data_IF_881080208129
#
_entry.id   IF_881080208129
#
_cell.length_a   1.000
_cell.length_b   1.000
_cell.length_c   1.000
_cell.angle_alpha   90.00
_cell.angle_beta   90.00
_cell.angle_gamma   90.00
#
_symmetry.space_group_name_H-M   'P 1'
#
loop_
_entity.id
_entity.type
_entity.pdbx_description
1 polymer ?
#
# COMPACT_ATOMS: atom_id res chain seq x y z
N UNK A 1 41.12 -17.28 -24.68
CA UNK A 1 40.41 -16.59 -25.67
C UNK A 1 39.82 -15.00 -25.36
N UNK A 2 39.64 -15.19 -24.53
CA UNK A 2 38.85 -13.59 -23.93
C UNK A 2 39.43 -12.34 -24.08
N UNK A 3 40.91 -12.79 -23.92
CA UNK A 3 41.96 -11.87 -23.27
C UNK A 3 42.38 -10.83 -24.34
N UNK A 4 42.05 -11.15 -25.37
CA UNK A 4 42.82 -10.11 -26.75
C UNK A 4 42.56 -9.56 -26.84
N UNK A 5 41.17 -8.86 -27.29
CA UNK A 5 40.37 -8.00 -27.64
C UNK A 5 40.05 -6.87 -26.26
N UNK A 6 40.36 -6.98 -25.32
CA UNK A 6 40.32 -5.91 -23.95
C UNK A 6 41.45 -5.18 -24.20
N UNK A 7 42.64 -5.53 -24.57
CA UNK A 7 44.08 -4.88 -25.05
C UNK A 7 44.04 -3.87 -26.16
N UNK A 8 43.14 -3.88 -27.05
CA UNK A 8 43.03 -3.93 -28.61
C UNK A 8 42.18 -2.04 -27.87
N UNK A 9 41.01 -2.17 -27.14
CA UNK A 9 39.79 -1.46 -26.75
C UNK A 9 40.37 -0.41 -25.96
N UNK A 10 41.63 -0.74 -24.52
CA UNK A 10 42.18 -0.14 -23.63
C UNK A 10 42.65 1.12 -24.07
N UNK A 11 43.56 1.63 -24.85
CA UNK A 11 43.94 2.89 -25.32
C UNK A 11 43.19 4.00 -26.15
N UNK A 12 42.09 3.77 -26.55
CA UNK A 12 40.89 4.49 -26.99
C UNK A 12 40.28 5.58 -25.77
N UNK A 13 40.87 6.77 -25.94
CA UNK A 13 40.79 7.79 -25.19
C UNK A 13 39.60 8.51 -25.73
N UNK A 14 38.63 8.52 -26.48
CA UNK A 14 37.21 8.30 -26.41
C UNK A 14 36.25 7.74 -26.20
N UNK A 15 36.78 6.54 -25.75
CA UNK A 15 35.87 5.36 -24.96
C UNK A 15 36.08 5.53 -23.66
N UNK A 16 37.37 6.43 -23.25
CA UNK A 16 37.54 6.61 -21.35
C UNK A 16 36.21 7.99 -21.21
N UNK A 17 36.55 8.89 -21.81
CA UNK A 17 35.87 10.09 -21.98
C UNK A 17 34.30 9.66 -22.06
N UNK A 18 33.72 9.13 -22.66
CA UNK A 18 32.65 7.99 -22.84
C UNK A 18 31.81 7.80 -21.92
N UNK A 19 32.78 7.09 -21.21
CA UNK A 19 32.68 6.13 -19.97
C UNK A 19 32.36 7.13 -18.83
N UNK A 20 33.22 8.14 -18.82
CA UNK A 20 32.88 8.97 -17.77
C UNK A 20 31.89 9.93 -17.43
N UNK A 21 31.76 10.15 -19.04
CA UNK A 21 30.81 10.81 -18.97
C UNK A 21 29.37 10.36 -18.89
N UNK A 22 29.37 8.94 -19.35
CA UNK A 22 28.03 8.14 -18.80
C UNK A 22 27.95 7.93 -17.52
N UNK A 23 29.50 7.64 -16.63
CA UNK A 23 29.32 7.41 -15.43
C UNK A 23 28.87 8.94 -14.79
N UNK A 24 29.03 10.02 -15.45
CA UNK A 24 28.40 11.33 -14.54
C UNK A 24 26.95 11.53 -15.26
N UNK A 25 26.17 11.25 -15.76
CA UNK A 25 25.16 11.03 -15.94
C UNK A 25 23.93 9.76 -15.08
N UNK A 26 24.92 8.76 -14.93
CA UNK A 26 24.10 7.77 -14.58
C UNK A 26 24.27 8.30 -12.98
N UNK A 27 25.15 8.99 -12.22
CA UNK A 27 25.26 9.35 -11.21
C UNK A 27 23.79 10.47 -11.06
N UNK A 28 24.46 11.60 -11.69
CA UNK A 28 23.07 12.52 -11.93
C UNK A 28 21.65 11.90 -11.72
N UNK A 29 21.39 10.75 -12.63
CA UNK A 29 19.77 9.67 -12.48
C UNK A 29 19.53 9.27 -11.39
N UNK A 30 20.37 8.68 -10.96
CA UNK A 30 20.61 8.04 -9.63
C UNK A 30 20.00 9.09 -8.13
N UNK A 31 20.82 10.26 -7.99
CA UNK A 31 20.40 11.13 -7.24
C UNK A 31 18.97 11.71 -7.68
N UNK A 32 18.81 11.95 -8.18
CA UNK A 32 17.84 12.40 -9.12
C UNK A 32 16.17 11.68 -8.17
N UNK A 33 16.41 10.51 -9.12
CA UNK A 33 15.93 9.35 -8.31
C UNK A 33 15.23 9.07 -7.15
N UNK A 34 16.79 9.40 -6.17
CA UNK A 34 16.82 9.02 -4.68
C UNK A 34 16.12 10.60 -4.14
N UNK A 35 16.19 11.68 -4.81
CA UNK A 35 15.57 13.01 -4.34
C UNK A 35 13.97 12.85 -4.45
N UNK A 36 13.43 11.97 -5.39
CA UNK A 36 12.32 11.87 -5.69
C UNK A 36 11.37 10.91 -5.28
N UNK A 37 12.03 9.69 -4.69
CA UNK A 37 11.55 8.59 -3.92
C UNK A 37 11.53 9.18 -2.45
N UNK A 38 12.37 9.97 -1.93
CA UNK A 38 12.37 10.76 -0.45
C UNK A 38 11.03 11.88 -0.33
N UNK A 39 10.84 12.51 -1.23
CA UNK A 39 9.69 13.64 -1.68
C UNK A 39 8.77 12.55 -1.59
N UNK A 40 8.21 11.19 -2.23
CA UNK A 40 6.89 11.06 -1.86
C UNK A 40 7.09 9.82 -0.68
N UNK A 41 7.99 9.53 0.14
CA UNK A 41 8.55 8.85 0.98
C UNK A 41 7.77 10.52 2.22
N UNK A 42 8.30 11.51 2.21
CA UNK A 42 7.63 12.76 2.50
C UNK A 42 6.28 13.12 2.69
N UNK A 43 5.92 12.35 1.95
CA UNK A 43 4.12 12.72 1.40
C UNK A 43 3.36 11.65 2.05
N UNK A 44 4.02 10.30 2.33
CA UNK A 44 3.27 9.17 2.86
C UNK A 44 4.24 8.76 4.24
N UNK A 45 4.28 8.79 5.10
CA UNK A 45 4.69 8.28 6.03
C UNK A 45 5.13 6.81 6.01
N UNK A 46 3.77 6.01 5.71
CA UNK A 46 3.92 4.44 5.69
C UNK A 46 5.07 4.29 4.55
N UNK A 47 5.42 5.10 3.50
CA UNK A 47 6.56 4.52 2.59
C UNK A 47 7.87 3.80 2.96
N UNK A 48 8.15 4.06 4.07
CA UNK A 48 9.54 4.13 4.88
C UNK A 48 9.49 2.68 5.63
N UNK A 49 8.47 1.78 5.24
CA UNK A 49 8.43 0.74 5.47
C UNK A 49 8.52 -0.27 4.48
N UNK A 50 8.77 0.42 3.18
CA UNK A 50 8.84 -0.43 2.05
C UNK A 50 10.55 -0.15 1.48
N UNK A 51 11.23 -1.11 0.74
CA UNK A 51 12.45 -0.54 0.09
C UNK A 51 12.33 0.14 -1.27
N UNK A 52 13.15 0.75 -1.38
CA UNK A 52 13.44 1.57 -3.10
C UNK A 52 13.03 0.73 -4.03
N UNK A 53 13.55 0.04 -4.13
CA UNK A 53 12.58 -1.23 -5.16
C UNK A 53 11.07 -1.54 -5.29
N UNK A 54 10.86 -1.65 -4.05
CA UNK A 54 9.16 -2.11 -4.09
C UNK A 54 8.55 -0.86 -4.14
N UNK A 55 8.55 0.24 -3.39
CA UNK A 55 8.22 1.64 -3.58
C UNK A 55 8.54 1.81 -5.08
N UNK A 56 9.09 1.59 -5.89
CA UNK A 56 9.33 2.23 -7.29
C UNK A 56 8.40 1.22 -8.01
N UNK A 57 7.81 0.17 -7.96
CA UNK A 57 7.53 -1.12 -8.61
C UNK A 57 5.93 -0.09 -8.33
N UNK A 58 5.65 0.28 -7.02
CA UNK A 58 4.03 1.03 -6.85
C UNK A 58 4.33 2.00 -7.62
N UNK A 59 5.06 3.19 -7.63
CA UNK A 59 4.85 4.10 -8.42
C UNK A 59 5.49 4.29 -10.23
N UNK A 60 5.68 2.91 -10.68
CA UNK A 60 6.09 2.46 -11.88
C UNK A 60 4.60 2.10 -12.27
N UNK A 61 3.71 1.09 -11.52
CA UNK A 61 2.31 0.60 -11.84
C UNK A 61 1.23 1.83 -11.56
N UNK A 62 1.55 2.91 -11.81
CA UNK A 62 0.00 3.85 -11.60
C UNK A 62 -1.37 3.99 -11.93
N UNK A 63 -1.01 3.00 -13.37
CA UNK A 63 -2.47 2.63 -14.18
C UNK A 63 -3.09 1.47 -12.90
N UNK A 64 -2.67 0.50 -12.52
CA UNK A 64 -3.12 -0.25 -12.00
C UNK A 64 -2.93 -0.51 -10.30
N UNK A 65 -4.18 -0.31 -10.12
CA UNK A 65 -4.06 0.55 -8.29
C UNK A 65 -4.17 -1.60 -7.75
N UNK A 66 -3.89 -2.24 -8.34
CA UNK A 66 -4.30 -4.01 -7.79
C UNK A 66 -2.80 -3.86 -7.69
N UNK A 67 -1.53 -3.67 -8.17
CA UNK A 67 0.01 -3.44 -8.07
C UNK A 67 0.34 -3.41 -6.56
N UNK A 68 -0.77 -2.52 -5.94
CA UNK A 68 -0.19 -1.88 -4.65
C UNK A 68 -0.17 -3.29 -3.33
N UNK A 69 -1.13 -4.64 -3.90
CA UNK A 69 -1.88 -5.75 -3.29
C UNK A 69 -0.46 -5.83 -2.30
N UNK A 70 0.65 -6.50 -3.29
CA UNK A 70 1.52 -7.47 -2.28
C UNK A 70 2.50 -6.42 -1.34
N UNK A 71 2.76 -5.36 -1.45
CA UNK A 71 2.83 -4.15 -0.83
C UNK A 71 2.52 -4.34 0.18
N UNK A 72 0.88 -3.63 0.51
CA UNK A 72 -0.09 -3.18 1.22
C UNK A 72 -0.04 -3.90 2.70
N UNK A 73 0.53 -5.34 2.91
CA UNK A 73 0.80 -6.11 4.01
C UNK A 73 2.20 -5.53 5.03
N UNK A 74 2.89 -5.04 4.06
CA UNK A 74 4.00 -3.83 5.26
C UNK A 74 3.69 -3.11 5.45
N UNK A 75 2.84 -2.01 4.38
CA UNK A 75 2.37 -0.65 4.71
C UNK A 75 1.53 -1.10 6.25
N UNK A 76 0.92 -2.04 6.22
CA UNK A 76 -0.37 -2.06 6.90
C UNK A 76 -0.27 -3.65 8.25
N UNK A 77 -0.19 -3.19 9.29
CA UNK A 77 -0.08 -4.87 9.67
C UNK A 77 -1.76 -5.50 10.00
N UNK A 78 -2.33 -5.38 10.11
CA UNK A 78 -3.79 -5.68 9.90
C UNK A 78 -4.68 -5.61 8.58
N UNK A 79 -4.03 -4.98 7.77
CA UNK A 79 -4.79 -5.09 6.38
C UNK A 79 -3.73 -6.53 5.20
N UNK A 80 -4.23 -7.26 4.58
CA UNK A 80 -3.65 -8.00 3.83
C UNK A 80 -3.89 -7.91 2.31
N UNK A 81 -4.76 -7.04 2.06
CA UNK A 81 -6.20 -7.05 0.77
C UNK A 81 -6.78 -5.75 0.45
N UNK A 82 -6.99 -5.16 -0.35
CA UNK A 82 -8.17 -4.17 -0.56
C UNK A 82 -9.29 -5.28 -1.32
N UNK A 83 -10.86 -5.06 -1.55
CA UNK A 83 -11.33 -5.49 -2.31
C UNK A 83 -11.63 -4.27 -3.66
N UNK A 84 -11.36 -4.87 -4.32
CA UNK A 84 -11.64 -3.75 -5.69
C UNK A 84 -13.04 -4.52 -6.54
N UNK A 85 -13.77 -3.47 -6.68
CA UNK A 85 -15.24 -3.90 -7.80
C UNK A 85 -14.59 -3.59 -9.25
N UNK A 86 -15.22 -4.11 -10.00
CA UNK A 86 -15.30 -3.85 -11.84
C UNK A 86 -14.79 -2.52 -12.15
N UNK A 87 -15.36 -1.78 -11.69
CA UNK A 87 -14.58 -0.48 -12.03
C UNK A 87 -13.28 0.10 -11.60
N UNK A 88 -12.56 -0.87 -10.49
CA UNK A 88 -11.31 -0.57 -9.36
C UNK A 88 -11.86 0.02 -8.66
N UNK A 89 -12.62 0.66 -8.41
CA UNK A 89 -12.90 1.22 -7.25
C UNK A 89 -13.04 0.41 -6.19
N UNK A 90 -12.57 1.23 -4.88
CA UNK A 90 -12.10 0.02 -3.31
C UNK A 90 -13.56 0.22 -2.55
N UNK A 91 -14.27 -0.81 -2.36
CA UNK A 91 -15.43 -0.46 -1.46
C UNK A 91 -15.37 -1.17 0.21
N UNK A 92 -13.90 -2.29 0.22
CA UNK A 92 -13.90 -3.13 1.67
C UNK A 92 -12.27 -3.42 2.08
N UNK A 93 -12.05 -3.46 3.12
CA UNK A 93 -10.76 -4.34 2.95
C UNK A 93 -10.87 -5.72 3.91
N UNK A 94 -9.72 -6.51 3.53
CA UNK A 94 -9.67 -7.83 4.20
C UNK A 94 -8.48 -8.14 5.13
N UNK A 95 -8.47 -8.81 6.06
CA UNK A 95 -6.95 -8.68 7.20
C UNK A 95 -6.29 -10.20 6.66
N UNK A 96 -5.38 -10.47 7.21
CA UNK A 96 -4.93 -11.56 6.70
C UNK A 96 -5.44 -12.66 7.62
N UNK A 97 -6.32 -12.62 8.12
CA UNK A 97 -6.82 -14.18 9.10
C UNK A 97 -8.69 -13.94 8.55
N UNK A 98 -8.84 -13.54 7.09
CA UNK A 98 -9.57 -13.98 6.35
C UNK A 98 -10.91 -12.71 6.82
N UNK A 99 -10.92 -11.45 7.85
CA UNK A 99 -11.84 -11.08 7.95
C UNK A 99 -11.97 -9.84 7.10
N UNK A 100 -13.28 -9.89 6.90
CA UNK A 100 -13.61 -8.45 5.41
C UNK A 100 -14.15 -7.24 6.34
N UNK A 101 -14.15 -6.15 6.37
CA UNK A 101 -15.07 -4.95 6.65
C UNK A 101 -15.47 -3.89 5.40
N UNK A 102 -16.47 -3.71 5.14
CA UNK A 102 -17.15 -2.95 4.49
C UNK A 102 -16.45 -1.36 4.65
N UNK A 103 -15.86 -0.51 3.84
CA UNK A 103 -15.98 0.72 3.97
C UNK A 103 -17.27 1.29 3.36
N UNK A 104 -17.17 2.98 4.81
CA UNK A 104 -18.28 3.31 4.78
C UNK A 104 -18.60 4.41 3.33
N UNK A 105 -17.63 4.54 2.77
CA UNK A 105 -17.20 5.15 0.98
C UNK A 105 -16.82 4.73 0.51
N UNK A 106 -16.98 3.97 -0.91
CA UNK A 106 -16.29 3.23 -2.00
C UNK A 106 -15.12 4.45 -2.48
N UNK A 107 -13.88 4.31 -2.43
CA UNK A 107 -13.17 5.02 -2.93
C UNK A 107 -12.65 4.78 -4.66
N UNK A 108 -12.62 6.16 -5.09
CA UNK A 108 -11.60 5.88 -6.77
C UNK A 108 -10.50 5.70 -6.48
N UNK A 109 -9.13 5.19 -6.66
CA UNK A 109 -8.06 5.00 -6.84
C UNK A 109 -7.24 6.17 -7.68
N UNK A 110 -7.74 7.53 -7.93
CA UNK A 110 -7.28 8.09 -9.38
C UNK A 110 -5.80 9.31 -8.84
N UNK A 111 -5.08 9.13 -9.46
CA UNK A 111 -3.84 10.17 -9.42
C UNK A 111 -2.86 9.74 -8.86
N UNK A 112 -1.92 10.22 -7.88
CA UNK A 112 -1.00 9.81 -7.21
C UNK A 112 -1.47 8.75 -5.83
N UNK A 113 -0.65 7.92 -5.99
CA UNK A 113 -0.70 6.71 -5.05
C UNK A 113 -0.92 6.80 -3.92
N UNK A 114 0.42 8.11 -3.09
CA UNK A 114 -0.22 8.48 -2.12
C UNK A 114 -1.23 9.31 -1.33
N UNK A 115 -2.49 10.01 -2.61
CA UNK A 115 -3.15 10.50 -2.04
C UNK A 115 -4.60 9.71 -2.06
N UNK A 116 -4.96 8.82 -2.93
CA UNK A 116 -5.85 7.98 -2.38
C UNK A 116 -5.81 7.08 -1.57
N UNK A 117 -4.13 6.12 -1.15
CA UNK A 117 -4.10 5.39 -0.04
C UNK A 117 -4.08 6.28 1.26
N UNK A 118 -3.95 7.80 1.35
CA UNK A 118 -4.08 8.47 2.44
C UNK A 118 -5.86 8.15 2.56
N UNK A 119 -6.46 8.28 1.86
CA UNK A 119 -7.90 8.69 1.76
C UNK A 119 -8.28 6.95 2.30
N UNK A 120 -7.81 5.90 1.91
CA UNK A 120 -8.23 4.04 2.09
C UNK A 120 -7.80 4.65 4.01
N UNK A 121 -6.56 5.22 4.86
CA UNK A 121 -6.53 5.35 5.63
C UNK A 121 -7.96 6.22 6.40
N UNK A 122 -8.04 7.25 5.84
CA UNK A 122 -9.09 8.01 6.42
C UNK A 122 -10.33 7.51 6.60
N UNK A 123 -10.49 6.43 5.45
CA UNK A 123 -12.02 5.98 5.60
C UNK A 123 -11.84 4.56 6.34
N UNK A 124 -10.63 3.76 6.39
CA UNK A 124 -10.62 3.02 7.42
C UNK A 124 -11.11 3.28 8.62
N UNK A 125 -10.33 4.29 9.29
CA UNK A 125 -10.57 5.14 10.14
C UNK A 125 -12.17 5.43 10.73
N UNK A 126 -12.78 6.11 9.59
CA UNK A 126 -14.21 5.90 9.61
C UNK A 126 -14.88 5.09 9.76
N UNK A 127 -14.81 4.13 8.90
CA UNK A 127 -15.57 2.74 9.09
C UNK A 127 -15.36 1.70 10.55
N UNK A 128 -14.16 2.20 11.15
CA UNK A 128 -14.22 1.27 12.77
C UNK A 128 -14.58 1.94 13.10
N UNK A 129 -14.76 3.46 13.13
CA UNK A 129 -15.57 4.13 14.33
C UNK A 129 -17.23 3.31 14.06
N UNK A 130 -17.71 3.85 12.80
CA UNK A 130 -18.66 3.67 12.72
C UNK A 130 -19.03 2.05 12.95
N UNK A 131 -18.14 0.93 12.98
CA UNK A 131 -18.57 -0.06 13.18
C UNK A 131 -19.05 -0.28 14.47
N UNK A 132 -17.48 0.27 15.58
CA UNK A 132 -18.26 0.86 16.77
C UNK A 132 -19.62 1.26 17.79
N UNK A 133 -19.64 2.31 16.88
CA UNK A 133 -20.61 3.29 17.19
C UNK A 133 -21.81 2.01 16.73
N UNK A 134 -21.89 1.53 16.02
CA UNK A 134 -23.27 0.51 15.55
C UNK A 134 -23.59 -0.76 16.05
N UNK A 135 -21.97 -1.40 17.08
CA UNK A 135 -22.03 -2.32 18.10
C UNK A 135 -22.77 -2.18 19.31
N UNK A 136 -22.17 -0.35 19.72
CA UNK A 136 -22.61 -0.06 20.74
C UNK A 136 -24.36 -0.04 21.36
N UNK A 137 -24.85 0.58 19.52
CA UNK A 137 -26.44 0.81 19.96
C UNK A 137 -26.97 -0.33 20.41
N UNK A 138 -26.51 -1.26 19.16
CA UNK A 138 -27.34 -2.55 19.25
C UNK A 138 -26.74 -3.27 20.64
N UNK A 139 -25.98 -3.34 21.71
CA UNK A 139 -25.76 -3.89 22.89
C UNK A 139 -27.09 -3.50 23.81
N UNK A 140 -27.58 -2.55 23.84
CA UNK A 140 -28.84 -2.63 25.05
C UNK A 140 -29.97 -3.39 24.66
N UNK A 141 -29.94 -3.91 23.40
CA UNK A 141 -30.91 -4.59 22.77
C UNK A 141 -31.05 -6.22 23.14
N UNK A 142 -28.91 -7.01 23.03
CA UNK A 142 -29.26 -8.16 23.04
C UNK A 142 -29.37 -8.64 24.84
N UNK A 143 -29.64 -7.21 25.95
CA UNK A 143 -29.34 -8.06 27.28
C UNK A 143 -31.03 -8.27 27.91
N UNK A 144 -31.75 -8.70 26.72
CA UNK A 144 -33.12 -8.46 26.93
C UNK A 144 -33.69 -9.84 26.74
N UNK A 145 -32.77 -10.41 25.32
CA UNK A 145 -33.86 -11.53 24.50
C UNK A 145 -33.08 -12.90 24.61
N UNK A 146 -33.30 -13.83 25.53
CA UNK A 146 -33.06 -15.30 25.24
C UNK A 146 -33.35 -15.59 24.10
N UNK A 147 -33.19 -16.01 22.99
CA UNK A 147 -33.14 -16.49 21.72
C UNK A 147 -32.05 -16.86 20.76
N UNK A 148 -31.63 -18.12 21.24
CA UNK A 148 -30.47 -19.02 19.85
C UNK A 148 -31.23 -18.85 18.87
N UNK A 149 -30.12 -18.20 17.44
CA UNK A 149 -30.82 -18.76 16.34
C UNK A 149 -30.72 -17.28 15.54
N UNK A 150 -29.87 -16.80 14.77
CA UNK A 150 -29.78 -15.96 14.18
C UNK A 150 -29.09 -14.64 14.38
N UNK A 151 -28.21 -14.62 15.78
CA UNK A 151 -27.00 -13.47 15.28
C UNK A 151 -26.48 -13.83 14.15
N UNK A 152 -26.20 -12.84 12.82
CA UNK A 152 -25.19 -12.85 11.89
C UNK A 152 -23.91 -12.35 12.08
N UNK A 153 -23.23 -13.43 12.55
CA UNK A 153 -22.17 -13.93 13.15
C UNK A 153 -21.09 -12.64 12.41
N UNK A 154 -21.31 -11.99 11.67
CA UNK A 154 -20.49 -11.13 10.83
C UNK A 154 -20.28 -10.15 12.07
N UNK A 155 -21.46 -9.34 12.53
CA UNK A 155 -20.89 -8.65 13.77
C UNK A 155 -20.00 -9.35 14.91
N UNK A 156 -19.62 -10.05 15.41
CA UNK A 156 -19.05 -10.60 16.85
C UNK A 156 -17.91 -10.71 16.16
N UNK A 157 -17.09 -11.46 15.58
CA UNK A 157 -15.70 -11.09 14.46
C UNK A 157 -15.01 -9.87 14.19
N UNK A 158 -15.88 -8.65 14.25
CA UNK A 158 -15.65 -7.74 13.69
C UNK A 158 -14.85 -6.71 15.02
N UNK A 159 -15.30 -7.65 16.10
CA UNK A 159 -15.07 -7.10 17.67
C UNK A 159 -13.29 -7.81 18.06
N UNK A 160 -13.07 -8.29 17.20
CA UNK A 160 -11.53 -8.91 17.81
C UNK A 160 -10.58 -8.22 17.40
N UNK A 161 -11.19 -8.21 15.90
CA UNK A 161 -10.00 -6.70 15.28
C UNK A 161 -10.03 -5.48 16.11
N UNK A 162 -11.13 -4.84 16.02
CA UNK A 162 -11.22 -3.25 16.42
C UNK A 162 -10.58 -3.57 17.79
N UNK A 163 -10.64 -4.54 18.98
CA UNK A 163 -9.47 -4.41 19.90
C UNK A 163 -8.25 -4.88 19.93
N UNK A 164 -7.73 -4.75 18.85
CA UNK A 164 -6.14 -5.22 18.17
C UNK A 164 -5.96 -3.82 17.11
N UNK A 165 -6.35 -3.17 16.85
CA UNK A 165 -6.40 -1.96 15.49
C UNK A 165 -5.61 -1.01 15.76
N UNK A 166 -5.50 -0.65 17.45
CA UNK A 166 -4.82 0.33 17.90
C UNK A 166 -3.89 0.82 18.62
N UNK A 167 -3.03 -0.76 19.43
CA UNK A 167 -2.15 -0.55 19.88
C UNK A 167 -0.81 -0.99 19.37
#
# INVERSE_FOLDING_TARGET
MITGQIIDVCPDEQLLESLKEGRCLLEQVQKGLSDYLETKRAAFPRFYFLSDDELLEILSQTRDPTAVQPHLRKCYENIAWLCFEDDLSIWAMRSGEGEQVSFCETINPTGNVEDWLREVETTMRASIRDSIRRSLDAYPLVCMTLTSHSFDCSFTVQFSIIVETIL
#
